data_IF_303761489172
#
_entry.id   IF_303761489172
#
_cell.length_a   1.000
_cell.length_b   1.000
_cell.length_c   1.000
_cell.angle_alpha   90.00
_cell.angle_beta   90.00
_cell.angle_gamma   90.00
#
_symmetry.space_group_name_H-M   'P 1'
#
loop_
_entity.id
_entity.type
_entity.pdbx_description
1 polymer ?
#
# COMPACT_ATOMS: atom_id res chain seq x y z
N UNK A 1 88.55 10.07 14.25
CA UNK A 1 88.21 9.20 13.51
C UNK A 1 86.73 8.35 13.98
N UNK A 2 85.67 8.65 13.94
CA UNK A 2 84.26 8.35 13.79
C UNK A 2 83.30 9.12 13.37
N UNK A 3 82.55 7.71 12.48
CA UNK A 3 81.50 7.88 11.46
C UNK A 3 80.45 7.00 11.28
N UNK A 4 79.14 7.74 12.22
CA UNK A 4 77.93 7.39 12.32
C UNK A 4 77.26 6.67 10.98
N UNK A 5 76.92 5.61 11.35
CA UNK A 5 76.01 4.62 10.39
C UNK A 5 74.98 5.34 10.37
N UNK A 6 74.49 6.04 9.32
CA UNK A 6 72.89 5.62 8.86
C UNK A 6 72.08 4.56 8.32
N UNK A 7 71.07 4.28 8.89
CA UNK A 7 70.50 3.14 8.23
C UNK A 7 68.89 4.06 7.55
N UNK A 8 69.01 3.73 6.48
CA UNK A 8 67.84 4.36 5.54
C UNK A 8 67.72 3.42 4.50
N UNK A 9 66.35 2.32 4.59
CA UNK A 9 65.95 1.71 3.69
C UNK A 9 64.49 2.47 3.18
N UNK A 10 64.63 2.76 2.40
CA UNK A 10 62.95 3.23 1.30
C UNK A 10 62.46 2.33 0.99
N UNK A 11 61.10 2.69 1.50
CA UNK A 11 59.83 1.89 1.04
C UNK A 11 59.88 2.27 -0.92
N UNK A 12 60.27 0.91 -1.34
CA UNK A 12 60.21 0.92 -2.73
C UNK A 12 59.20 0.05 -2.88
N UNK A 13 58.29 0.74 -3.46
CA UNK A 13 56.93 0.62 -4.48
C UNK A 13 57.20 0.18 -6.06
N UNK A 14 57.86 -1.05 -6.15
CA UNK A 14 58.32 -1.47 -7.31
C UNK A 14 57.07 -1.83 -8.14
N UNK A 15 56.71 -1.24 -9.37
CA UNK A 15 55.68 -1.65 -9.94
C UNK A 15 56.15 -2.48 -11.18
N UNK A 16 56.35 -3.73 -11.21
CA UNK A 16 56.13 -4.88 -12.51
C UNK A 16 55.15 -4.14 -13.43
N UNK A 17 55.33 -4.25 -14.76
CA UNK A 17 54.98 -4.12 -15.82
C UNK A 17 54.92 -5.48 -16.51
N UNK A 18 53.64 -6.42 -15.81
CA UNK A 18 53.86 -7.46 -16.63
C UNK A 18 52.75 -7.54 -17.87
N UNK A 19 53.97 -8.41 -18.87
CA UNK A 19 53.95 -8.49 -20.34
C UNK A 19 52.80 -8.44 -20.72
N UNK A 20 52.05 -8.00 -22.00
CA UNK A 20 51.02 -8.45 -22.64
C UNK A 20 50.61 -9.66 -23.37
N UNK A 21 50.63 -10.58 -22.39
CA UNK A 21 50.40 -11.73 -22.78
C UNK A 21 48.59 -11.86 -23.31
N UNK A 22 48.66 -11.70 -24.71
CA UNK A 22 47.55 -12.40 -25.53
C UNK A 22 47.44 -13.73 -25.14
N UNK A 23 46.44 -14.03 -24.71
CA UNK A 23 46.00 -15.30 -24.21
C UNK A 23 44.39 -14.77 -24.48
N UNK A 24 43.77 -15.54 -25.22
CA UNK A 24 42.27 -15.88 -25.61
C UNK A 24 41.82 -16.77 -24.87
N UNK A 25 41.34 -16.29 -23.74
CA UNK A 25 40.67 -16.52 -22.83
C UNK A 25 39.11 -15.65 -23.04
N UNK A 26 38.25 -16.00 -23.27
CA UNK A 26 36.80 -16.17 -23.68
C UNK A 26 36.26 -15.66 -21.87
N UNK A 27 36.82 -14.01 -21.56
CA UNK A 27 35.91 -14.01 -20.44
C UNK A 27 34.54 -13.65 -20.44
N UNK A 28 33.43 -14.47 -19.77
CA UNK A 28 32.38 -14.41 -19.60
C UNK A 28 32.41 -12.59 -18.84
N UNK A 29 31.77 -11.87 -19.76
CA UNK A 29 31.35 -10.63 -18.99
C UNK A 29 30.34 -10.72 -18.61
N UNK A 30 30.21 -9.71 -17.48
CA UNK A 30 28.53 -10.26 -16.41
C UNK A 30 27.86 -9.20 -17.28
N UNK A 31 26.27 -9.19 -17.23
CA UNK A 31 25.65 -8.41 -17.96
C UNK A 31 25.25 -7.49 -17.05
N UNK A 32 25.81 -6.54 -17.83
CA UNK A 32 25.80 -4.95 -17.35
C UNK A 32 27.51 -4.16 -17.48
N UNK A 33 27.81 -4.99 -17.64
CA UNK A 33 29.68 -4.59 -17.99
C UNK A 33 29.05 -3.67 -19.33
N UNK A 34 29.14 -2.61 -20.01
CA UNK A 34 29.14 -1.71 -21.10
C UNK A 34 29.64 -2.74 -22.38
N UNK A 35 29.11 -3.65 -22.97
CA UNK A 35 29.39 -4.58 -24.09
C UNK A 35 29.89 -4.00 -25.50
N UNK A 36 30.36 -2.96 -25.35
CA UNK A 36 31.17 -2.05 -26.19
C UNK A 36 32.82 -1.73 -25.88
N UNK A 37 33.75 -2.54 -25.45
CA UNK A 37 35.02 -2.58 -25.69
C UNK A 37 35.36 -1.82 -24.77
N UNK A 38 34.65 -1.55 -23.17
CA UNK A 38 35.14 0.20 -22.71
C UNK A 38 36.35 -0.84 -21.98
N UNK A 39 37.79 -0.27 -21.71
CA UNK A 39 38.45 -0.69 -21.11
C UNK A 39 37.97 -0.83 -19.64
N UNK A 40 38.75 -2.36 -19.10
CA UNK A 40 38.85 -2.37 -17.72
C UNK A 40 39.88 -2.57 -17.32
N UNK A 41 40.09 -2.06 -16.15
CA UNK A 41 41.63 -2.33 -15.33
C UNK A 41 41.07 -3.32 -14.09
N UNK A 42 42.23 -4.16 -14.36
CA UNK A 42 42.21 -5.21 -13.29
C UNK A 42 43.26 -5.25 -12.52
N UNK A 43 43.59 -5.10 -11.71
CA UNK A 43 44.82 -5.17 -10.54
C UNK A 43 45.08 -6.11 -9.90
N UNK A 44 45.69 -6.45 -9.30
CA UNK A 44 46.21 -7.40 -8.35
C UNK A 44 47.07 -6.39 -7.31
N UNK A 45 47.06 -6.39 -6.22
CA UNK A 45 47.59 -6.23 -5.05
C UNK A 45 48.34 -7.13 -4.06
N UNK A 46 49.48 -7.50 -4.07
CA UNK A 46 49.45 -8.95 -2.77
C UNK A 46 50.79 -8.02 -1.95
N UNK A 47 50.29 -8.53 -0.74
CA UNK A 47 51.45 -7.76 0.10
C UNK A 47 52.53 -9.05 0.24
N UNK A 48 53.32 -9.02 0.58
CA UNK A 48 54.64 -9.85 0.51
C UNK A 48 54.68 -10.48 1.82
N UNK A 49 54.84 -9.61 2.77
CA UNK A 49 55.01 -10.68 4.49
C UNK A 49 53.83 -11.09 4.85
N UNK A 50 52.40 -10.65 4.64
CA UNK A 50 51.20 -10.91 5.16
C UNK A 50 50.40 -12.15 4.10
N UNK A 51 50.68 -12.07 3.19
CA UNK A 51 49.79 -13.02 1.85
C UNK A 51 48.63 -13.17 1.44
N UNK A 52 48.39 -11.41 1.78
CA UNK A 52 47.18 -10.61 1.59
C UNK A 52 47.03 -10.68 -0.04
N UNK A 53 45.64 -10.91 -1.01
CA UNK A 53 45.60 -10.29 -2.12
C UNK A 53 44.82 -9.41 -2.22
N UNK A 54 44.53 -8.78 -2.77
CA UNK A 54 43.71 -7.68 -2.88
C UNK A 54 42.91 -7.59 -4.59
N UNK A 55 42.52 -7.90 -5.40
CA UNK A 55 42.14 -7.83 -6.65
C UNK A 55 41.21 -6.60 -7.00
N UNK A 56 41.22 -5.47 -7.24
CA UNK A 56 40.80 -4.30 -8.03
C UNK A 56 40.94 -4.25 -9.33
N UNK A 57 39.44 -4.52 -9.51
CA UNK A 57 38.80 -4.34 -10.68
C UNK A 57 37.84 -3.07 -10.52
N UNK A 58 38.43 -2.03 -11.64
CA UNK A 58 38.07 -0.91 -12.09
C UNK A 58 37.09 -0.76 -13.95
N UNK A 59 36.27 -0.57 -13.61
CA UNK A 59 35.31 -0.47 -14.82
C UNK A 59 34.94 0.99 -15.20
N UNK A 60 35.30 1.76 -16.38
CA UNK A 60 34.75 2.37 -16.89
C UNK A 60 33.30 2.49 -17.18
N UNK A 61 32.20 3.28 -17.12
CA UNK A 61 31.29 3.89 -17.03
C UNK A 61 30.95 5.14 -17.85
N UNK A 62 29.93 5.66 -18.64
CA UNK A 62 29.68 6.66 -19.00
C UNK A 62 28.84 7.52 -18.10
N UNK A 63 28.84 8.90 -17.72
CA UNK A 63 28.01 8.99 -16.49
C UNK A 63 26.82 9.75 -17.25
N UNK A 64 27.29 10.36 -19.09
CA UNK A 64 26.00 11.10 -19.24
C UNK A 64 24.81 9.84 -19.58
N UNK A 65 24.93 8.60 -19.84
CA UNK A 65 24.23 7.75 -19.73
C UNK A 65 23.38 7.20 -18.89
N UNK A 66 24.00 7.26 -17.24
CA UNK A 66 23.37 6.71 -16.34
C UNK A 66 22.65 8.48 -16.08
N UNK A 67 23.07 9.38 -16.19
CA UNK A 67 22.12 10.24 -16.29
C UNK A 67 20.54 10.63 -17.14
N UNK A 68 21.08 9.90 -18.18
CA UNK A 68 19.86 9.87 -19.77
C UNK A 68 19.18 8.95 -18.81
N UNK A 69 19.04 7.75 -17.71
CA UNK A 69 18.60 6.70 -17.37
C UNK A 69 17.63 6.95 -16.48
N UNK A 70 18.30 7.88 -15.19
CA UNK A 70 17.84 8.42 -14.38
C UNK A 70 17.04 9.76 -14.64
N UNK A 71 17.02 10.08 -15.52
CA UNK A 71 15.69 11.09 -15.90
C UNK A 71 14.99 10.86 -16.57
N UNK A 72 14.82 9.79 -17.84
CA UNK A 72 13.63 9.13 -17.91
C UNK A 72 12.89 8.31 -16.89
N UNK A 73 13.82 7.80 -15.47
CA UNK A 73 13.03 7.08 -14.71
C UNK A 73 12.10 7.92 -13.78
N UNK A 74 12.75 9.41 -13.70
CA UNK A 74 12.10 10.92 -12.99
C UNK A 74 11.37 11.30 -14.18
N UNK A 75 11.01 11.16 -15.18
CA UNK A 75 9.68 11.26 -15.91
C UNK A 75 8.67 10.58 -15.60
N UNK A 76 9.12 9.07 -15.74
CA UNK A 76 7.98 7.83 -15.37
C UNK A 76 7.36 8.57 -14.18
N UNK A 77 8.25 8.67 -12.79
CA UNK A 77 7.25 9.22 -11.66
C UNK A 77 6.66 10.45 -11.91
N UNK A 78 7.00 11.25 -12.45
CA UNK A 78 6.56 12.54 -12.51
C UNK A 78 5.14 12.47 -13.25
N UNK A 79 4.48 11.45 -13.89
CA UNK A 79 3.51 11.43 -14.71
C UNK A 79 2.98 10.14 -14.03
N UNK A 80 3.19 9.13 -13.41
CA UNK A 80 2.85 8.44 -12.79
C UNK A 80 1.74 8.39 -11.28
N UNK A 81 2.40 9.36 -10.73
CA UNK A 81 1.83 9.79 -9.42
C UNK A 81 0.96 10.76 -9.29
N UNK A 82 0.45 11.71 -10.53
CA UNK A 82 -0.44 12.38 -10.84
C UNK A 82 -1.48 11.70 -11.09
N UNK A 83 -0.93 10.26 -12.13
CA UNK A 83 -2.40 9.69 -11.85
C UNK A 83 -3.04 8.92 -11.40
N UNK A 84 -1.85 8.35 -10.51
CA UNK A 84 -2.13 8.04 -8.85
C UNK A 84 -2.98 9.02 -8.00
N UNK A 85 -2.64 10.07 -8.33
CA UNK A 85 -3.44 10.82 -7.35
C UNK A 85 -4.78 11.32 -7.83
N UNK A 86 -5.27 10.98 -9.18
CA UNK A 86 -6.58 11.15 -10.00
C UNK A 86 -7.11 9.72 -9.99
N UNK A 87 -6.61 8.24 -9.66
CA UNK A 87 -6.94 7.85 -8.99
C UNK A 87 -7.88 7.42 -7.89
N UNK A 88 -7.11 8.08 -6.61
CA UNK A 88 -7.15 8.04 -5.66
C UNK A 88 -8.61 9.11 -5.24
N UNK A 89 -8.49 10.14 -6.00
CA UNK A 89 -9.64 11.27 -5.87
C UNK A 89 -10.91 10.46 -6.57
N UNK A 90 -10.68 9.62 -7.63
CA UNK A 90 -11.97 9.05 -8.12
C UNK A 90 -12.51 7.71 -7.11
N UNK A 91 -11.87 7.30 -6.33
CA UNK A 91 -11.99 5.95 -5.43
C UNK A 91 -12.46 6.96 -4.47
N UNK A 92 -11.84 8.04 -4.01
CA UNK A 92 -12.59 8.96 -2.84
C UNK A 92 -14.20 9.38 -3.15
N UNK A 93 -14.87 10.09 -4.26
CA UNK A 93 -15.95 10.17 -5.13
C UNK A 93 -16.71 9.19 -5.20
N UNK A 94 -16.42 8.23 -5.47
CA UNK A 94 -16.82 6.69 -5.67
C UNK A 94 -17.32 6.21 -4.04
N UNK A 95 -16.58 6.62 -3.46
CA UNK A 95 -17.05 6.14 -1.98
C UNK A 95 -17.52 7.58 -1.03
N UNK A 96 -18.25 8.16 -1.66
CA UNK A 96 -18.40 9.93 -0.92
C UNK A 96 -19.68 9.92 0.28
N UNK A 97 -20.29 8.22 0.33
CA UNK A 97 -20.98 8.72 1.57
C UNK A 97 -20.06 8.18 2.62
N UNK A 98 -21.15 8.02 4.31
CA UNK A 98 -20.02 7.58 5.28
C UNK A 98 -19.87 6.32 5.01
N UNK A 99 -21.04 5.18 4.73
CA UNK A 99 -21.02 3.89 4.74
C UNK A 99 -19.89 3.52 3.79
N UNK A 100 -19.92 3.92 2.59
CA UNK A 100 -18.63 3.94 1.76
C UNK A 100 -17.28 4.09 2.22
N UNK A 101 -16.68 5.11 2.71
CA UNK A 101 -15.73 5.22 3.38
C UNK A 101 -15.66 4.06 4.88
N UNK A 102 -16.85 3.77 5.22
CA UNK A 102 -15.98 2.59 6.25
C UNK A 102 -15.84 1.44 5.78
N UNK A 103 -16.24 1.08 4.34
CA UNK A 103 -16.20 0.12 4.04
C UNK A 103 -14.43 -0.57 3.75
N UNK A 104 -13.94 0.75 3.49
CA UNK A 104 -12.00 0.59 3.21
C UNK A 104 -11.30 0.26 4.41
N UNK A 105 -10.46 -0.63 4.46
CA UNK A 105 -9.78 -0.59 5.31
C UNK A 105 -8.77 0.34 5.26
N UNK A 106 -8.37 0.84 6.68
CA UNK A 106 -7.44 1.68 6.99
C UNK A 106 -5.71 1.48 7.02
N UNK A 107 -5.53 0.06 7.40
CA UNK A 107 -4.38 -0.65 6.85
C UNK A 107 -3.96 -0.93 5.71
N UNK A 108 -5.14 -1.08 4.51
CA UNK A 108 -4.51 -1.08 3.06
C UNK A 108 -3.80 0.56 3.38
N UNK A 109 -4.57 1.55 3.13
CA UNK A 109 -4.09 2.69 2.52
C UNK A 109 -3.01 3.03 3.65
N UNK A 110 -3.51 2.92 4.77
CA UNK A 110 -1.77 3.17 5.68
C UNK A 110 -0.51 2.88 5.26
N UNK A 111 -0.40 1.59 4.42
CA UNK A 111 0.38 0.86 4.07
C UNK A 111 0.86 1.30 2.62
N UNK A 112 0.03 1.57 1.56
CA UNK A 112 0.37 2.75 0.11
C UNK A 112 0.90 3.84 1.08
N UNK A 113 0.31 4.66 2.13
CA UNK A 113 0.71 5.61 2.70
C UNK A 113 2.13 5.73 2.59
N UNK A 114 2.64 4.45 3.61
CA UNK A 114 3.77 4.70 4.25
C UNK A 114 4.97 4.04 3.10
N UNK A 115 4.51 3.45 1.81
CA UNK A 115 5.42 3.09 0.31
C UNK A 115 5.76 4.36 -0.38
N UNK A 116 4.84 4.89 -0.39
CA UNK A 116 5.16 6.73 -1.41
C UNK A 116 5.79 6.87 -0.35
N UNK A 117 5.60 7.37 1.48
CA UNK A 117 6.48 8.40 1.65
C UNK A 117 7.85 7.56 1.80
N UNK A 118 8.09 6.31 1.68
CA UNK A 118 9.79 6.13 1.46
C UNK A 118 10.28 6.18 -0.06
N UNK A 119 9.19 6.42 -0.61
CA UNK A 119 9.91 5.94 -2.03
C UNK A 119 10.09 8.06 -2.20
N UNK A 120 9.08 9.02 -1.75
CA UNK A 120 9.55 10.36 -1.59
C UNK A 120 10.74 10.30 -1.26
N UNK A 121 10.94 9.88 0.00
CA UNK A 121 12.67 10.38 0.82
C UNK A 121 13.48 9.59 -0.06
N UNK A 122 13.40 8.55 -1.16
CA UNK A 122 14.51 8.11 -1.87
C UNK A 122 14.70 8.68 -3.00
N UNK A 123 13.66 9.23 -3.81
CA UNK A 123 14.15 10.67 -4.90
C UNK A 123 14.71 11.74 -4.07
N UNK A 124 13.88 12.33 -3.04
CA UNK A 124 14.36 13.97 -2.43
C UNK A 124 15.97 13.50 -1.97
N UNK A 125 16.37 11.89 -1.47
CA UNK A 125 17.96 11.80 -1.10
C UNK A 125 19.11 11.47 -2.43
N UNK A 126 18.02 10.95 -3.11
CA UNK A 126 18.60 10.40 -5.20
C UNK A 126 19.00 12.00 -5.55
N UNK A 127 17.93 13.05 -5.19
CA UNK A 127 18.54 14.36 -6.17
C UNK A 127 19.50 14.74 -5.18
N UNK A 128 19.43 15.40 -4.00
CA UNK A 128 20.47 15.47 -2.95
C UNK A 128 21.78 14.96 -3.27
N UNK A 129 22.14 13.67 -3.34
CA UNK A 129 23.61 13.11 -3.79
C UNK A 129 23.99 13.36 -4.95
N UNK A 130 22.84 13.17 -6.01
CA UNK A 130 23.07 13.55 -7.75
C UNK A 130 22.65 15.17 -7.43
N UNK A 131 23.43 16.36 -7.76
CA UNK A 131 23.18 17.82 -8.05
C UNK A 131 22.67 18.02 -9.44
N UNK A 132 23.11 17.40 -10.37
CA UNK A 132 22.97 17.18 -11.83
C UNK A 132 21.25 16.91 -12.04
N UNK A 133 20.94 16.20 -11.03
CA UNK A 133 19.17 15.16 -11.27
C UNK A 133 18.69 16.28 -10.53
N UNK A 134 19.07 16.88 -9.30
CA UNK A 134 18.46 17.80 -8.14
C UNK A 134 16.61 18.33 -9.19
N UNK A 135 16.81 19.06 -9.80
CA UNK A 135 15.16 19.71 -10.09
C UNK A 135 14.70 18.10 -10.80
N UNK A 136 14.89 17.14 -11.83
CA UNK A 136 13.64 16.43 -11.77
C UNK A 136 13.37 15.30 -10.68
N UNK A 137 14.21 14.79 -10.01
CA UNK A 137 13.90 14.19 -8.79
C UNK A 137 13.54 15.13 -7.79
N UNK A 138 13.80 16.38 -7.44
CA UNK A 138 12.90 17.56 -7.06
C UNK A 138 11.26 17.40 -6.96
N UNK A 139 11.55 17.46 -8.10
CA UNK A 139 9.85 17.42 -8.94
C UNK A 139 9.09 16.42 -8.33
N UNK A 140 9.65 15.06 -8.42
CA UNK A 140 9.33 13.99 -8.54
C UNK A 140 9.15 13.52 -7.28
N UNK A 141 9.82 14.28 -6.53
CA UNK A 141 9.32 14.13 -4.93
C UNK A 141 8.37 15.03 -4.35
N UNK A 142 8.20 16.13 -4.93
CA UNK A 142 7.36 17.33 -4.61
C UNK A 142 6.01 16.58 -4.48
N UNK A 143 5.65 15.72 -5.63
CA UNK A 143 4.08 14.83 -6.39
C UNK A 143 3.74 14.03 -5.03
N UNK A 144 5.13 13.52 -5.14
CA UNK A 144 5.10 12.15 -3.89
C UNK A 144 4.66 12.65 -2.50
N UNK A 145 5.53 13.68 -2.21
CA UNK A 145 4.90 14.04 -1.04
C UNK A 145 3.08 15.03 -0.86
N UNK A 146 3.21 15.69 -2.09
CA UNK A 146 1.50 16.01 -2.13
C UNK A 146 0.81 14.88 -2.06
N UNK A 147 1.29 13.71 -2.59
CA UNK A 147 -0.07 12.56 -2.31
C UNK A 147 -0.12 11.81 -1.43
N UNK A 148 1.13 11.68 -0.46
CA UNK A 148 0.75 10.77 0.64
C UNK A 148 0.44 11.56 1.87
N UNK A 149 1.35 12.96 1.71
CA UNK A 149 1.15 13.87 3.16
C UNK A 149 -0.76 14.67 2.74
N UNK A 150 -1.20 14.68 2.06
CA UNK A 150 -2.07 15.85 1.62
C UNK A 150 -3.45 14.87 1.30
N UNK A 151 -3.27 14.08 0.25
CA UNK A 151 -4.66 13.09 -0.08
C UNK A 151 -4.83 12.14 0.45
N UNK A 152 -3.84 10.74 0.54
CA UNK A 152 -4.43 9.69 1.18
C UNK A 152 -3.80 10.08 2.77
N UNK A 153 -3.50 10.89 3.22
CA UNK A 153 -3.58 11.55 4.56
C UNK A 153 -5.10 11.93 4.86
N UNK A 154 -5.82 12.99 3.92
CA UNK A 154 -7.26 13.03 4.12
C UNK A 154 -8.09 12.08 4.21
N UNK A 155 -7.65 10.59 2.87
CA UNK A 155 -8.31 9.52 3.13
C UNK A 155 -8.27 8.77 4.56
N UNK A 156 -7.24 8.81 4.59
CA UNK A 156 -7.31 8.24 6.02
C UNK A 156 -8.05 8.60 7.78
N UNK A 157 -8.26 10.38 7.29
CA UNK A 157 -8.91 11.05 8.21
C UNK A 157 -11.00 10.32 8.15
N UNK A 158 -11.06 10.64 6.90
CA UNK A 158 -12.61 10.37 6.04
C UNK A 158 -12.97 8.86 6.34
N UNK A 159 -11.46 7.94 6.45
CA UNK A 159 -12.23 6.41 6.70
C UNK A 159 -11.88 6.36 8.68
N UNK A 160 -11.10 6.91 9.04
CA UNK A 160 -11.41 7.09 10.30
C UNK A 160 -12.11 7.51 11.04
N UNK A 161 -12.66 9.08 10.52
CA UNK A 161 -14.47 9.37 10.82
C UNK A 161 -15.50 9.21 10.68
N UNK A 162 -15.70 8.09 9.26
CA UNK A 162 -16.84 7.20 9.05
C UNK A 162 -17.26 6.39 10.04
N UNK A 163 -16.39 5.99 10.40
CA UNK A 163 -16.38 4.85 11.65
C UNK A 163 -17.24 5.23 13.28
N UNK A 164 -16.82 6.45 13.20
CA UNK A 164 -17.51 7.22 14.49
C UNK A 164 -18.42 8.59 14.41
N UNK A 165 -19.55 8.21 14.12
CA UNK A 165 -20.54 9.39 13.64
C UNK A 165 -21.31 10.32 14.78
N UNK A 166 -20.67 9.87 15.98
CA UNK A 166 -21.24 10.56 17.25
C UNK A 166 -20.54 11.19 18.20
N UNK A 167 -19.09 11.16 17.45
CA UNK A 167 -17.97 12.42 18.10
C UNK A 167 -18.33 13.88 18.31
N UNK A 168 -19.24 14.00 18.23
CA UNK A 168 -19.19 15.42 18.22
C UNK A 168 -19.11 16.34 19.93
N UNK A 169 -18.56 15.62 20.98
CA UNK A 169 -18.84 16.12 22.27
C UNK A 169 -17.24 16.42 22.66
N UNK A 170 -16.26 16.13 22.24
CA UNK A 170 -14.99 16.15 23.15
C UNK A 170 -14.17 16.51 22.30
N UNK A 171 -13.75 17.87 21.53
CA UNK A 171 -11.76 18.57 21.43
C UNK A 171 -10.51 17.47 21.49
N UNK A 172 -10.93 17.15 22.94
CA UNK A 172 -10.13 16.01 23.39
C UNK A 172 -9.69 15.13 23.18
N UNK A 173 -10.87 14.34 22.74
CA UNK A 173 -11.24 13.22 22.36
C UNK A 173 -10.43 12.89 20.95
N UNK A 174 -11.04 13.44 20.24
CA UNK A 174 -11.06 14.13 18.74
C UNK A 174 -8.96 14.32 18.60
N UNK A 175 -8.26 14.93 19.30
CA UNK A 175 -7.35 15.41 19.07
C UNK A 175 -6.38 14.00 20.19
N UNK A 176 -6.93 13.37 20.86
CA UNK A 176 -6.20 12.32 21.50
C UNK A 176 -6.04 11.15 20.48
N UNK A 177 -7.20 10.97 19.70
CA UNK A 177 -7.23 9.64 18.83
C UNK A 177 -6.68 10.44 17.74
N UNK A 178 -6.55 11.37 16.73
CA UNK A 178 -5.99 11.73 15.84
C UNK A 178 -4.44 11.60 16.19
N UNK A 179 -3.78 11.98 17.22
CA UNK A 179 -2.35 11.50 17.50
C UNK A 179 -2.16 9.86 17.54
N UNK A 180 -3.05 9.09 18.08
CA UNK A 180 -3.05 7.98 18.28
C UNK A 180 -2.70 7.13 16.36
N UNK A 181 -3.48 7.85 15.31
CA UNK A 181 -3.57 7.60 14.19
C UNK A 181 -2.26 7.90 13.72
N UNK A 182 -1.43 9.13 13.48
CA UNK A 182 -0.28 9.58 13.79
C UNK A 182 0.70 8.85 14.02
N UNK A 183 0.71 8.32 15.64
CA UNK A 183 2.04 7.22 15.66
C UNK A 183 1.97 6.37 15.95
N UNK A 184 0.81 6.00 15.15
CA UNK A 184 0.62 4.32 14.52
C UNK A 184 1.10 4.30 13.05
N UNK A 185 0.85 5.14 12.29
CA UNK A 185 1.71 5.90 10.86
C UNK A 185 3.51 6.06 11.01
N UNK A 186 3.33 6.91 12.23
CA UNK A 186 5.00 7.05 12.56
C UNK A 186 5.67 5.47 12.58
N UNK A 187 4.85 5.12 13.62
CA UNK A 187 5.18 3.69 13.97
C UNK A 187 5.68 2.69 13.37
N UNK A 188 5.06 2.72 12.40
CA UNK A 188 4.80 1.75 10.71
C UNK A 188 5.79 1.82 10.14
N UNK A 189 5.79 3.09 9.82
CA UNK A 189 7.16 4.49 8.73
C UNK A 189 8.74 3.72 9.59
N UNK A 190 9.13 3.95 10.96
CA UNK A 190 10.19 3.03 11.72
C UNK A 190 10.04 1.84 11.59
N UNK A 191 9.14 0.77 11.92
CA UNK A 191 8.31 -0.90 11.44
C UNK A 191 9.69 -0.88 10.32
N UNK A 192 9.02 -0.57 9.06
CA UNK A 192 8.87 -0.23 7.50
C UNK A 192 10.84 -0.53 7.64
N UNK A 193 11.56 0.31 7.87
CA UNK A 193 12.69 0.61 7.84
C UNK A 193 13.71 -0.31 8.63
N UNK A 194 12.96 -1.00 10.07
CA UNK A 194 13.88 -1.89 10.71
C UNK A 194 13.48 -3.46 9.73
N UNK A 195 12.23 -3.76 9.25
CA UNK A 195 12.38 -4.62 8.43
C UNK A 195 12.74 -4.74 7.13
N UNK A 196 12.78 -3.44 6.23
CA UNK A 196 14.03 -3.07 5.20
C UNK A 196 15.20 -3.86 5.58
N UNK A 197 16.22 -3.09 6.94
CA UNK A 197 17.29 -3.13 6.61
C UNK A 197 17.57 -4.57 7.70
N UNK A 198 16.70 -5.66 7.83
CA UNK A 198 17.46 -6.72 8.45
C UNK A 198 16.76 -7.92 6.89
N UNK A 199 15.90 -7.67 6.04
CA UNK A 199 15.54 -7.97 5.42
C UNK A 199 16.85 -7.62 3.91
N UNK A 200 17.42 -6.76 4.43
CA UNK A 200 18.29 -6.34 3.27
C UNK A 200 19.21 -7.37 2.40
N UNK A 201 19.48 -8.27 2.61
CA UNK A 201 20.15 -9.38 2.38
C UNK A 201 19.35 -10.15 0.90
N UNK A 202 17.97 -10.13 1.22
CA UNK A 202 16.73 -10.35 0.45
C UNK A 202 15.85 -9.37 -0.19
N UNK A 203 16.10 -8.91 -1.55
CA UNK A 203 15.58 -7.70 -2.15
C UNK A 203 14.03 -8.47 -2.97
N UNK A 204 14.12 -9.54 -3.24
CA UNK A 204 13.50 -10.46 -3.64
C UNK A 204 12.15 -10.19 -2.80
N UNK A 205 12.31 -10.46 -1.30
CA UNK A 205 10.98 -10.77 -0.59
C UNK A 205 10.94 -9.10 0.09
N UNK A 206 11.62 -8.01 0.11
CA UNK A 206 11.39 -6.56 0.22
C UNK A 206 10.37 -6.59 -0.82
N UNK A 207 10.86 -7.03 -2.03
CA UNK A 207 9.79 -6.44 -3.20
C UNK A 207 8.02 -6.94 -2.76
N UNK A 208 8.32 -8.48 -2.51
CA UNK A 208 6.86 -9.15 -2.38
C UNK A 208 6.06 -8.41 -1.29
N UNK A 209 6.67 -7.92 0.00
CA UNK A 209 6.35 -7.45 1.44
C UNK A 209 5.48 -6.07 0.63
N UNK A 210 6.51 -5.37 0.17
CA UNK A 210 5.68 -3.82 -0.53
C UNK A 210 5.01 -4.22 -1.61
N UNK A 211 4.76 -5.24 -2.39
CA UNK A 211 3.77 -5.62 -2.93
C UNK A 211 2.51 -6.34 -2.39
N UNK A 212 2.04 -6.16 -1.20
CA UNK A 212 1.20 -6.64 -0.78
C UNK A 212 0.30 -6.21 -0.03
N UNK A 213 0.06 -4.99 -0.41
CA UNK A 213 -0.91 -3.46 0.54
C UNK A 213 -2.36 -3.94 -0.04
N UNK A 214 -2.69 -4.63 -0.80
CA UNK A 214 -4.10 -5.20 -0.91
C UNK A 214 -4.63 -5.96 0.30
N UNK A 215 -3.68 -6.82 0.65
CA UNK A 215 -3.90 -8.33 1.61
C UNK A 215 -5.28 -7.43 2.53
N UNK A 216 -4.28 -6.30 3.70
CA UNK A 216 -5.31 -5.62 4.29
C UNK A 216 -6.84 -5.47 4.03
N UNK A 217 -7.05 -5.24 2.77
CA UNK A 217 -8.53 -4.84 2.56
C UNK A 217 -9.01 -6.18 2.38
N UNK A 218 -8.52 -7.00 1.42
CA UNK A 218 -9.01 -8.58 1.55
C UNK A 218 -9.56 -9.11 2.65
N UNK A 219 -8.78 -9.11 3.69
CA UNK A 219 -8.70 -9.55 5.04
C UNK A 219 -10.43 -8.79 5.87
N UNK A 220 -9.90 -7.37 5.53
CA UNK A 220 -10.85 -6.32 5.92
C UNK A 220 -12.81 -6.92 5.38
N UNK A 221 -12.30 -7.16 4.63
CA UNK A 221 -13.94 -7.04 3.51
C UNK A 221 -14.31 -8.73 4.33
N UNK A 222 -13.36 -9.48 4.08
CA UNK A 222 -14.12 -11.15 4.56
C UNK A 222 -14.67 -10.38 5.72
N UNK A 223 -13.54 -10.19 7.39
CA UNK A 223 -13.75 -9.83 8.51
C UNK A 223 -15.27 -9.14 8.77
N UNK A 224 -15.92 -8.23 7.85
CA UNK A 224 -16.62 -7.27 8.30
C UNK A 224 -17.66 -7.21 6.37
N UNK A 225 -17.83 -8.09 6.41
CA UNK A 225 -18.52 -8.20 4.94
C UNK A 225 -18.78 -7.23 4.02
N UNK A 226 -17.42 -6.55 4.01
CA UNK A 226 -18.03 -5.77 2.98
C UNK A 226 -18.17 -5.42 1.46
N UNK A 227 -19.18 -5.49 1.01
CA UNK A 227 -19.69 -5.73 0.02
C UNK A 227 -19.53 -4.30 -0.94
N UNK A 228 -18.85 -4.93 -1.81
CA UNK A 228 -18.39 -3.33 -2.72
C UNK A 228 -17.55 -2.45 -2.34
N UNK A 229 -15.95 -2.58 -1.41
CA UNK A 229 -15.77 -1.13 -0.95
C UNK A 229 -14.72 -0.55 -1.83
N UNK A 230 -14.14 -1.18 -2.96
CA UNK A 230 -13.42 -0.59 -4.02
C UNK A 230 -13.74 -0.35 -5.58
N UNK A 231 -13.80 0.60 -6.47
CA UNK A 231 -13.62 0.52 -8.17
C UNK A 231 -12.63 -0.12 -8.75
N UNK A 232 -13.39 -1.40 -9.03
CA UNK A 232 -12.55 -1.99 -9.74
C UNK A 232 -11.36 -1.41 -10.81
N UNK A 233 -11.82 -0.11 -11.56
CA UNK A 233 -10.89 0.70 -12.14
C UNK A 233 -9.69 1.06 -11.16
N UNK A 234 -9.93 1.32 -9.69
CA UNK A 234 -9.16 1.72 -9.05
C UNK A 234 -7.87 0.44 -8.37
N UNK A 235 -8.41 -0.18 -8.31
CA UNK A 235 -7.94 -1.52 -8.07
C UNK A 235 -6.93 -1.78 -9.18
N UNK A 236 -7.60 -1.94 -10.54
CA UNK A 236 -6.45 -2.20 -11.57
C UNK A 236 -5.57 -1.23 -11.99
N UNK A 237 -5.80 0.35 -11.87
CA UNK A 237 -5.01 0.94 -12.48
C UNK A 237 -3.53 1.32 -11.06
N UNK A 238 -4.07 1.34 -10.20
CA UNK A 238 -3.58 1.44 -8.75
C UNK A 238 -1.95 -0.06 -8.68
N UNK A 239 -3.03 -0.69 -9.43
CA UNK A 239 -1.68 -2.29 -9.16
C UNK A 239 -1.01 -2.04 -10.25
N UNK A 240 -1.08 -1.62 -11.54
CA UNK A 240 -0.41 -1.71 -12.69
C UNK A 240 0.29 -0.26 -12.48
N UNK A 241 0.28 1.36 -12.24
CA UNK A 241 1.10 1.59 -11.67
C UNK A 241 1.99 1.25 -10.38
N UNK A 242 1.52 1.02 -9.39
CA UNK A 242 2.40 0.66 -7.97
C UNK A 242 3.80 -0.68 -8.95
N UNK A 243 3.23 -1.43 -9.94
CA UNK A 243 3.91 -2.76 -10.49
C UNK A 243 5.09 -1.65 -11.47
N UNK A 244 5.37 -0.75 -11.92
CA UNK A 244 6.11 -0.53 -12.96
C UNK A 244 7.87 -0.26 -12.31
N UNK A 245 7.53 0.77 -10.93
CA UNK A 245 8.83 0.64 -10.54
C UNK A 245 9.42 -0.63 -10.13
N UNK A 246 8.85 -1.45 -9.27
CA UNK A 246 9.52 -2.99 -9.22
C UNK A 246 10.16 -3.41 -10.60
N UNK A 247 9.39 -3.65 -11.48
CA UNK A 247 9.41 -4.24 -12.62
C UNK A 247 10.66 -3.47 -13.30
N UNK A 248 11.01 -1.97 -13.34
CA UNK A 248 11.69 -1.27 -14.22
C UNK A 248 13.22 -2.12 -13.38
N UNK A 249 13.27 -2.07 -11.81
CA UNK A 249 14.49 -2.24 -11.36
C UNK A 249 14.65 -3.76 -11.55
N UNK A 250 13.78 -4.72 -11.10
CA UNK A 250 14.42 -5.69 -11.70
C UNK A 250 14.33 -6.58 -12.81
N UNK A 251 13.32 -6.11 -13.71
CA UNK A 251 12.92 -6.60 -15.50
C UNK A 251 14.66 -5.45 -16.07
N UNK A 252 14.12 -4.21 -16.18
CA UNK A 252 15.13 -3.83 -16.95
C UNK A 252 16.65 -3.39 -16.77
N UNK A 253 17.52 -4.50 -17.48
CA UNK A 253 19.15 -5.12 -18.09
C UNK A 253 19.67 -3.36 -17.93
N UNK A 254 19.47 -2.51 -18.28
CA UNK A 254 19.51 -1.22 -18.11
C UNK A 254 19.14 -0.16 -17.23
N UNK A 255 18.67 -0.69 -15.94
CA UNK A 255 18.30 0.13 -14.84
C UNK A 255 19.16 0.88 -14.19
N UNK A 256 18.73 2.18 -13.93
CA UNK A 256 19.48 3.21 -13.24
C UNK A 256 20.20 2.53 -11.76
N UNK A 257 19.71 1.98 -11.25
CA UNK A 257 20.36 1.45 -9.65
C UNK A 257 21.39 0.55 -10.05
N UNK A 258 21.33 -0.29 -10.98
CA UNK A 258 22.67 -1.32 -11.57
C UNK A 258 22.62 -2.73 -10.67
N UNK A 259 20.95 -2.40 -10.55
CA UNK A 259 20.83 -4.42 -9.88
C UNK A 259 20.67 -4.79 -10.91
N UNK A 260 21.45 -6.21 -11.42
CA UNK A 260 21.41 -7.26 -12.00
C UNK A 260 19.61 -7.46 -12.15
N UNK A 261 19.33 -8.27 -13.29
CA UNK A 261 17.98 -8.46 -13.96
C UNK A 261 17.59 -9.65 -13.19
N UNK A 262 16.58 -9.67 -12.22
CA UNK A 262 15.99 -11.00 -11.83
C UNK A 262 14.85 -10.92 -12.21
N UNK A 263 14.54 -11.69 -13.04
CA UNK A 263 13.13 -12.23 -14.01
C UNK A 263 12.53 -12.86 -13.52
N UNK A 264 13.00 -13.82 -12.72
CA UNK A 264 12.22 -14.59 -11.80
C UNK A 264 11.44 -13.69 -10.87
N UNK A 265 11.83 -13.01 -10.39
CA UNK A 265 11.32 -11.94 -9.15
C UNK A 265 10.19 -10.88 -10.32
N UNK A 266 10.40 -10.46 -11.10
CA UNK A 266 9.12 -10.06 -11.90
C UNK A 266 8.35 -11.18 -12.54
N UNK A 267 8.37 -12.06 -12.25
CA UNK A 267 7.16 -13.18 -12.60
C UNK A 267 6.50 -13.55 -11.33
N UNK A 268 6.95 -13.60 -10.14
CA UNK A 268 6.46 -13.61 -8.52
C UNK A 268 5.81 -12.63 -8.71
N UNK A 269 6.12 -10.86 -8.70
CA UNK A 269 5.42 -10.30 -8.07
C UNK A 269 4.27 -9.81 -9.05
N UNK A 270 4.84 -9.92 -10.63
CA UNK A 270 3.32 -9.74 -11.39
C UNK A 270 2.37 -11.09 -10.87
N UNK A 271 2.67 -12.26 -10.81
CA UNK A 271 1.53 -13.45 -10.22
C UNK A 271 0.68 -13.04 -9.04
N UNK A 272 1.63 -12.54 -7.77
CA UNK A 272 1.36 -11.72 -6.86
C UNK A 272 0.73 -11.35 -6.89
N UNK A 273 0.90 -10.18 -7.70
CA UNK A 273 -0.31 -8.68 -7.85
C UNK A 273 -1.67 -9.19 -8.18
N UNK A 274 -1.12 -9.98 -9.81
CA UNK A 274 -2.44 -10.88 -10.11
C UNK A 274 -3.24 -11.48 -9.16
N UNK A 275 -3.08 -12.43 -8.38
CA UNK A 275 -3.47 -13.51 -7.33
C UNK A 275 -4.51 -12.50 -6.41
N UNK A 276 -3.78 -11.76 -6.01
CA UNK A 276 -4.55 -10.16 -4.64
C UNK A 276 -5.52 -9.63 -5.83
N UNK A 277 -5.75 -9.20 -6.75
CA UNK A 277 -6.56 -8.47 -7.94
C UNK A 277 -7.41 -9.34 -8.24
N UNK A 278 -7.12 -10.72 -8.20
CA UNK A 278 -7.99 -11.82 -8.78
C UNK A 278 -8.83 -12.25 -7.58
N UNK A 279 -8.18 -12.07 -6.42
CA UNK A 279 -9.36 -12.60 -4.95
C UNK A 279 -10.04 -11.02 -4.57
N UNK A 280 -9.96 -9.93 -4.92
CA UNK A 280 -10.61 -8.43 -4.98
C UNK A 280 -11.47 -9.01 -5.64
N UNK A 281 -11.52 -9.20 -7.50
CA UNK A 281 -12.41 -8.88 -7.67
C UNK A 281 -13.49 -10.37 -8.03
N UNK A 282 -12.92 -11.68 -7.24
CA UNK A 282 -13.98 -12.56 -6.88
C UNK A 282 -14.87 -12.01 -5.28
N UNK A 283 -13.74 -11.53 -4.55
CA UNK A 283 -15.00 -10.74 -3.51
C UNK A 283 -16.26 -9.72 -4.08
N UNK A 284 -15.82 -8.85 -5.46
CA UNK A 284 -16.36 -8.44 -5.79
C UNK A 284 -17.64 -8.92 -6.14
N UNK A 285 -17.67 -10.59 -7.16
CA UNK A 285 -18.83 -10.93 -7.97
C UNK A 285 -19.35 -11.63 -7.10
N UNK A 286 -18.74 -12.61 -6.17
CA UNK A 286 -19.61 -13.59 -5.41
C UNK A 286 -19.18 -13.50 -4.15
N UNK A 287 -19.10 -11.97 -3.50
CA UNK A 287 -19.11 -11.36 -2.54
C UNK A 287 -18.00 -11.71 -1.36
N UNK A 288 -17.86 -11.01 -0.27
CA UNK A 288 -17.03 -10.57 0.41
C UNK A 288 -16.36 -11.80 1.03
N UNK A 289 -16.49 -13.15 1.36
CA UNK A 289 -16.48 -14.13 2.09
C UNK A 289 -16.15 -15.68 0.92
N UNK A 290 -16.09 -15.30 0.21
CA UNK A 290 -16.35 -16.56 -0.76
C UNK A 290 -14.92 -17.56 -0.70
N UNK A 291 -13.45 -17.29 -0.15
CA UNK A 291 -12.90 -18.25 -0.12
C UNK A 291 -12.54 -18.33 1.63
N UNK A 292 -13.60 -18.35 2.42
CA UNK A 292 -13.51 -18.55 3.47
C UNK A 292 -14.83 -19.07 4.64
N UNK A 293 -14.46 -20.43 5.33
CA UNK A 293 -15.79 -20.81 5.75
C UNK A 293 -16.35 -19.95 6.71
N UNK A 294 -17.37 -20.21 7.07
CA UNK A 294 -18.34 -19.02 7.61
C UNK A 294 -18.03 -19.28 9.45
N UNK A 295 -17.28 -20.41 9.38
CA UNK A 295 -17.07 -20.98 11.01
C UNK A 295 -15.84 -20.22 11.62
N UNK A 296 -14.66 -19.69 10.79
CA UNK A 296 -13.90 -18.57 11.40
C UNK A 296 -14.36 -17.13 11.30
N UNK A 297 -15.47 -16.72 10.91
CA UNK A 297 -15.70 -15.64 10.86
C UNK A 297 -16.56 -14.87 12.16
N UNK A 298 -16.74 -13.96 12.16
CA UNK A 298 -17.76 -13.17 13.02
C UNK A 298 -19.41 -13.28 12.36
N UNK A 299 -20.30 -13.54 13.16
CA UNK A 299 -21.39 -13.92 12.91
C UNK A 299 -21.98 -12.39 12.08
N UNK A 300 -22.59 -12.57 11.41
CA UNK A 300 -23.51 -11.27 10.80
C UNK A 300 -24.89 -11.16 11.21
N UNK A 301 -24.96 -9.93 11.80
CA UNK A 301 -26.65 -9.79 12.08
C UNK A 301 -27.28 -9.66 11.67
N UNK A 302 -28.56 -10.71 11.90
CA UNK A 302 -29.71 -11.40 11.01
C UNK A 302 -30.45 -9.85 11.18
N UNK A 303 -30.52 -9.16 10.07
CA UNK A 303 -31.84 -7.87 10.04
C UNK A 303 -33.38 -8.91 10.01
N UNK A 304 -33.30 -9.76 9.74
CA UNK A 304 -34.94 -10.51 9.70
C UNK A 304 -34.90 -11.83 10.71
N UNK A 305 -34.63 -11.14 11.81
CA UNK A 305 -34.68 -12.17 12.94
C UNK A 305 -35.83 -12.14 13.48
N UNK A 306 -35.87 -13.68 13.51
CA UNK A 306 -37.37 -13.82 14.70
C UNK A 306 -37.67 -12.84 15.69
N UNK A 307 -38.48 -11.82 16.03
CA UNK A 307 -38.61 -10.84 17.32
C UNK A 307 -39.90 -11.71 18.41
N UNK A 308 -39.58 -11.41 19.52
CA UNK A 308 -40.58 -12.13 20.82
C UNK A 308 -41.77 -11.59 20.46
N UNK A 309 -42.84 -12.12 21.24
CA UNK A 309 -44.07 -10.90 20.20
C UNK A 309 -43.98 -10.05 21.88
N UNK A 310 -43.25 -10.14 23.01
CA UNK A 310 -43.38 -8.62 24.11
C UNK A 310 -42.76 -7.98 23.17
N UNK A 311 -42.13 -7.73 22.88
CA UNK A 311 -41.10 -6.77 21.71
C UNK A 311 -42.25 -6.38 20.56
N UNK A 312 -42.58 -7.38 19.97
CA UNK A 312 -43.57 -6.90 19.18
C UNK A 312 -44.60 -5.98 19.75
N UNK A 313 -45.52 -6.28 20.81
CA UNK A 313 -46.30 -5.92 21.45
C UNK A 313 -45.96 -4.50 22.20
N UNK A 314 -44.72 -4.32 22.31
CA UNK A 314 -44.43 -3.32 22.82
C UNK A 314 -43.98 -1.85 21.99
N UNK A 315 -43.71 -2.37 20.45
CA UNK A 315 -43.52 -1.81 19.46
C UNK A 315 -44.86 -1.34 18.29
N UNK A 316 -46.06 -1.76 19.13
CA UNK A 316 -47.21 -1.19 18.90
C UNK A 316 -48.04 -2.13 17.88
N UNK A 317 -47.14 -3.52 17.26
CA UNK A 317 -47.72 -4.59 16.86
C UNK A 317 -48.93 -5.37 16.91
N UNK A 318 -50.15 -4.97 16.71
CA UNK A 318 -51.31 -5.64 17.40
C UNK A 318 -52.57 -5.19 17.62
N UNK A 319 -51.96 -3.13 17.76
CA UNK A 319 -53.27 -2.71 18.74
C UNK A 319 -54.37 -2.09 17.30
N UNK A 320 -55.58 -2.70 17.38
CA UNK A 320 -56.52 -2.37 16.91
C UNK A 320 -57.16 -1.04 16.33
N UNK A 321 -56.43 0.16 17.46
CA UNK A 321 -57.13 1.13 17.05
C UNK A 321 -56.29 2.14 16.50
N UNK A 322 -54.74 1.36 16.04
CA UNK A 322 -53.87 1.81 15.16
C UNK A 322 -54.15 2.54 13.32
N UNK A 323 -55.27 1.21 13.16
CA UNK A 323 -55.78 1.02 11.59
C UNK A 323 -55.41 -0.53 11.22
N UNK A 324 -56.06 -0.76 10.26
CA UNK A 324 -56.25 -1.92 9.64
C UNK A 324 -55.30 -3.27 9.70
N UNK A 325 -53.76 -2.32 9.47
CA UNK A 325 -52.77 -3.49 9.19
C UNK A 325 -51.85 -4.02 10.87
N UNK A 326 -52.06 -3.24 11.66
CA UNK A 326 -51.58 -3.78 13.03
C UNK A 326 -49.75 -3.55 13.16
N UNK A 327 -49.41 -3.12 12.55
CA UNK A 327 -47.70 -2.57 12.07
C UNK A 327 -47.51 -1.58 12.54
N UNK A 328 -46.04 -1.81 12.84
CA UNK A 328 -45.25 -0.66 13.32
C UNK A 328 -44.53 0.39 12.66
N UNK A 329 -44.76 1.74 12.13
CA UNK A 329 -44.89 2.80 11.27
C UNK A 329 -42.94 2.98 10.98
N UNK A 330 -42.97 2.81 9.58
CA UNK A 330 -41.81 3.49 9.53
C UNK A 330 -41.14 4.89 9.56
N UNK A 331 -40.24 5.00 10.32
CA UNK A 331 -39.91 6.50 10.68
C UNK A 331 -39.22 6.78 8.95
N UNK A 332 -39.16 6.13 8.34
CA UNK A 332 -38.10 6.84 6.96
C UNK A 332 -39.20 7.13 5.65
N UNK A 333 -40.30 6.40 5.60
CA UNK A 333 -41.31 6.70 4.81
C UNK A 333 -42.86 6.90 5.07
N UNK A 334 -42.77 6.68 6.61
CA UNK A 334 -44.42 7.12 7.66
C UNK A 334 -45.29 6.25 6.57
N UNK A 335 -44.76 4.82 6.56
CA UNK A 335 -45.80 4.03 6.17
C UNK A 335 -45.82 2.91 6.95
N UNK A 336 -46.84 2.20 7.31
CA UNK A 336 -46.76 1.10 8.39
C UNK A 336 -45.77 -0.07 7.91
N UNK A 337 -45.35 -0.92 8.77
CA UNK A 337 -44.53 -2.20 8.20
C UNK A 337 -45.09 -3.20 8.96
N UNK A 338 -45.49 -4.39 8.04
CA UNK A 338 -46.18 -5.73 8.05
C UNK A 338 -45.31 -6.61 9.33
N UNK A 339 -45.40 -6.15 10.66
CA UNK A 339 -44.24 -6.42 12.06
C UNK A 339 -44.61 -7.97 12.06
N UNK A 340 -45.59 -8.75 11.15
CA UNK A 340 -45.30 -10.37 11.26
C UNK A 340 -44.94 -10.90 9.97
N UNK A 341 -44.88 -10.25 8.93
CA UNK A 341 -43.81 -10.43 7.38
C UNK A 341 -42.55 -10.34 8.30
N UNK A 342 -41.46 -11.54 8.29
CA UNK A 342 -40.18 -11.71 8.46
C UNK A 342 -39.35 -10.85 7.50
N UNK A 343 -39.64 -11.33 5.75
CA UNK A 343 -39.25 -11.18 5.16
C UNK A 343 -39.21 -9.72 4.22
N UNK A 344 -39.64 -8.66 4.74
CA UNK A 344 -40.54 -7.50 4.17
C UNK A 344 -40.22 -6.29 5.14
N UNK A 345 -39.55 -7.25 6.42
CA UNK A 345 -39.63 -6.12 7.66
C UNK A 345 -37.94 -6.10 7.95
N UNK A 346 -36.80 -5.28 8.17
CA UNK A 346 -35.98 -5.64 8.82
C UNK A 346 -35.59 -4.84 10.65
N UNK A 347 -35.15 -5.29 11.51
CA UNK A 347 -35.09 -4.99 12.39
C UNK A 347 -33.59 -5.03 13.01
N UNK A 348 -33.73 -3.68 13.94
CA UNK A 348 -31.94 -3.20 14.25
C UNK A 348 -31.76 -3.87 15.48
N UNK A 349 -30.59 -3.74 15.95
CA UNK A 349 -29.91 -4.60 17.54
C UNK A 349 -30.61 -3.74 18.47
N UNK A 350 -30.95 -2.51 18.71
CA UNK A 350 -31.98 -1.40 19.15
C UNK A 350 -33.43 -1.63 19.29
N UNK A 351 -33.66 -2.79 18.54
CA UNK A 351 -35.30 -2.96 18.58
C UNK A 351 -36.32 -2.48 17.32
N UNK A 352 -35.26 -1.53 16.41
CA UNK A 352 -36.38 -0.67 15.73
C UNK A 352 -36.87 -1.25 14.08
N UNK A 353 -37.86 -1.01 14.04
CA UNK A 353 -38.54 -1.69 12.97
C UNK A 353 -38.31 -1.07 11.13
N UNK A 354 -38.17 -1.57 10.12
CA UNK A 354 -37.84 -0.83 8.69
C UNK A 354 -38.53 -1.58 7.76
N UNK A 355 -39.16 -1.26 7.34
CA UNK A 355 -38.77 -1.74 5.59
C UNK A 355 -37.52 -1.61 5.01
N UNK A 356 -37.40 -3.25 4.53
CA UNK A 356 -36.42 -3.72 3.78
C UNK A 356 -35.14 -2.89 2.59
N UNK A 357 -36.25 -2.31 1.72
CA UNK A 357 -35.65 -0.89 0.73
C UNK A 357 -35.69 0.15 1.57
N UNK A 358 -36.21 0.85 2.77
CA UNK A 358 -35.70 1.59 3.40
C UNK A 358 -34.32 1.89 3.94
N UNK A 359 -34.12 0.91 4.76
CA UNK A 359 -33.13 0.63 5.41
C UNK A 359 -32.26 0.14 4.84
N UNK A 360 -32.13 -0.42 4.18
CA UNK A 360 -31.15 -0.81 2.54
C UNK A 360 -30.59 0.40 2.50
N UNK A 361 -31.39 1.73 1.43
CA UNK A 361 -30.98 3.24 1.28
C UNK A 361 -30.67 3.90 2.52
N UNK A 362 -31.38 3.80 3.14
CA UNK A 362 -30.52 4.92 5.00
C UNK A 362 -29.22 4.39 4.72
N UNK A 363 -29.00 2.81 4.82
CA UNK A 363 -27.32 2.16 5.41
C UNK A 363 -26.48 2.42 4.06
N UNK A 364 -26.65 3.15 3.30
CA UNK A 364 -25.72 3.40 2.10
C UNK A 364 -25.72 4.64 1.82
N UNK A 365 -26.30 5.61 2.49
CA UNK A 365 -25.95 6.90 3.47
C UNK A 365 -24.78 7.00 4.81
N UNK A 366 -25.51 5.92 5.39
CA UNK A 366 -25.27 6.24 7.16
C UNK A 366 -25.52 5.06 8.01
N UNK A 367 -24.59 4.46 8.44
CA UNK A 367 -24.39 3.36 9.34
C UNK A 367 -25.40 3.42 10.76
N UNK A 368 -26.52 4.43 11.21
CA UNK A 368 -26.75 4.28 12.25
C UNK A 368 -28.82 4.25 12.06
N UNK A 369 -29.08 3.88 13.38
CA UNK A 369 -30.26 4.04 13.14
C UNK A 369 -30.98 5.15 13.15
N UNK A 370 -31.89 5.24 12.15
CA UNK A 370 -33.12 6.36 12.13
C UNK A 370 -33.43 7.07 13.10
N UNK A 371 -34.09 5.88 14.11
CA UNK A 371 -34.95 6.49 15.42
C UNK A 371 -34.02 6.58 16.58
N UNK A 372 -32.94 5.56 16.68
CA UNK A 372 -31.97 6.50 18.28
C UNK A 372 -30.46 6.38 17.98
N UNK A 373 -30.09 6.88 17.02
CA UNK A 373 -29.11 7.10 16.09
C UNK A 373 -28.03 6.20 16.98
N UNK A 374 -28.29 4.43 16.91
CA UNK A 374 -26.85 3.35 17.56
C UNK A 374 -26.32 2.72 16.17
N UNK A 375 -25.34 2.95 16.65
CA UNK A 375 -25.01 1.96 15.08
C UNK A 375 -25.05 1.01 14.87
N UNK A 376 -25.00 0.31 13.53
CA UNK A 376 -25.46 -0.43 12.91
C UNK A 376 -24.09 -1.04 12.35
N UNK A 377 -24.82 -2.38 12.69
CA UNK A 377 -23.93 -3.80 11.54
C UNK A 377 -23.86 -3.71 10.28
N UNK A 378 -23.16 -4.06 9.79
CA UNK A 378 -22.60 -3.88 8.17
C UNK A 378 -23.79 -4.71 7.79
N UNK A 379 -24.52 -4.78 6.63
CA UNK A 379 -25.14 -5.94 5.51
C UNK A 379 -24.69 -6.90 5.02
#
# INVERSE_FOLDING_TARGET
GARHRKLGAGSGWRRERSGASRRSGEGFSAPGEGGKGEPSMLGTLRSEDCGYELQVRASWFRLEDYYRKAMNYSLMIIFTVPAQIYLLVKQTEHSGTQAGMAKISLACVGWQAVLDSYQCLMHLTAGIIVETLFHSFSTAAFFQFTLFSVFEMRVLLQIWKSRRPNSEQNWLEIRRDLSALYSRFYGGFLLGFVIMYWCANSPWFIALLCNSYWLPQIAWSAWHNAKKPLMPAYVLGTSAIRLLVPLYVFGCPDNFVRVKPQFWVCWLLVIWVAAQVTALAAQHVFGPRCFIPDAYLPEVYDYHRRVEPEVLAGAGAGDEECGEAGGVDCVICMNAVDAKAPRERMVTPCNHFFHQECLERWMEVKMECPTCRGALPPL
#
